data_IF_805643096757
#
_entry.id   IF_805643096757
#
_cell.length_a   1.000
_cell.length_b   1.000
_cell.length_c   1.000
_cell.angle_alpha   90.00
_cell.angle_beta   90.00
_cell.angle_gamma   90.00
#
_symmetry.space_group_name_H-M   'P 1'
#
loop_
_entity.id
_entity.type
_entity.pdbx_description
1 polymer ?
#
# COMPACT_ATOMS: atom_id res chain seq x y z
N UNK A 1 -14.46 21.03 81.09
CA UNK A 1 -15.71 20.37 80.03
C UNK A 1 -14.54 20.91 78.81
N UNK A 2 -14.42 20.13 78.01
CA UNK A 2 -14.95 18.86 77.70
C UNK A 2 -14.65 18.34 75.85
N UNK A 3 -13.29 17.22 75.73
CA UNK A 3 -12.97 16.49 76.38
C UNK A 3 -11.17 15.86 76.18
N UNK A 4 -11.02 14.78 76.50
CA UNK A 4 -9.89 13.61 76.28
C UNK A 4 -9.12 13.66 74.98
N UNK A 5 -7.63 13.49 74.57
CA UNK A 5 -7.31 13.05 73.79
C UNK A 5 -8.21 11.99 73.18
N UNK A 6 -6.99 11.72 71.74
CA UNK A 6 -7.27 10.31 70.48
C UNK A 6 -5.93 10.49 69.98
N UNK A 7 -5.13 9.37 70.56
CA UNK A 7 -3.95 8.84 69.49
C UNK A 7 -3.86 8.46 68.06
N UNK A 8 -3.11 9.40 67.23
CA UNK A 8 -3.09 9.07 66.07
C UNK A 8 -2.13 7.55 65.42
N UNK A 9 -2.54 6.68 64.92
CA UNK A 9 -2.25 5.61 64.46
C UNK A 9 -1.52 6.11 63.06
N UNK A 10 -0.06 5.83 62.99
CA UNK A 10 0.78 5.82 61.89
C UNK A 10 0.05 4.23 60.83
N UNK A 11 -0.77 4.11 60.47
CA UNK A 11 -0.99 2.80 59.47
C UNK A 11 -0.38 2.83 58.05
N UNK A 12 0.98 2.32 58.05
CA UNK A 12 1.89 2.77 56.75
C UNK A 12 1.48 1.14 56.14
N UNK A 13 0.17 1.88 54.85
CA UNK A 13 -0.31 1.30 54.05
C UNK A 13 0.83 0.76 52.70
N UNK A 14 1.80 -0.34 52.92
CA UNK A 14 2.76 -0.37 51.17
C UNK A 14 1.76 -1.57 50.12
N UNK A 15 1.68 0.15 49.47
CA UNK A 15 1.07 -0.78 48.35
C UNK A 15 2.44 -1.25 47.52
N UNK A 16 2.73 -2.52 47.06
CA UNK A 16 3.29 -2.90 45.98
C UNK A 16 2.33 -2.66 44.54
N UNK A 17 3.02 -1.66 44.13
CA UNK A 17 3.04 -1.93 42.45
C UNK A 17 3.55 -2.48 42.19
N UNK A 18 2.82 -3.54 41.94
CA UNK A 18 3.32 -4.94 40.52
C UNK A 18 3.59 -3.95 39.03
N UNK A 19 4.83 -4.38 38.80
CA UNK A 19 5.15 -4.36 37.82
C UNK A 19 4.02 -4.28 36.52
N UNK A 20 3.22 -3.64 36.09
CA UNK A 20 3.16 -4.69 35.05
C UNK A 20 3.78 -4.63 33.97
N UNK A 21 4.08 -5.86 33.29
CA UNK A 21 4.62 -6.63 32.31
C UNK A 21 3.80 -6.28 31.61
N UNK A 22 3.33 -5.26 30.23
CA UNK A 22 3.07 -5.17 29.24
C UNK A 22 3.95 -5.80 28.05
N UNK A 23 2.99 -6.92 27.69
CA UNK A 23 3.42 -8.25 27.31
C UNK A 23 2.81 -7.36 26.02
N UNK A 24 4.15 -6.75 25.08
CA UNK A 24 4.37 -6.54 23.66
C UNK A 24 4.08 -7.77 23.17
N UNK A 25 2.99 -7.62 22.42
CA UNK A 25 1.85 -8.93 21.66
C UNK A 25 2.90 -8.62 20.19
N UNK A 26 4.23 -9.60 20.21
CA UNK A 26 5.49 -9.70 18.81
C UNK A 26 4.17 -9.37 17.57
N UNK A 27 4.76 -7.49 17.04
CA UNK A 27 3.68 -7.47 15.54
C UNK A 27 4.38 -8.38 14.99
N UNK A 28 2.99 -9.42 14.24
CA UNK A 28 3.33 -10.39 13.18
C UNK A 28 2.99 -10.03 12.10
N UNK A 29 4.21 -9.24 11.83
CA UNK A 29 4.30 -8.84 10.55
C UNK A 29 3.67 -9.59 9.31
N UNK A 30 2.31 -9.41 8.85
CA UNK A 30 1.52 -9.77 7.81
C UNK A 30 2.72 -10.51 7.27
N UNK A 31 1.92 -12.21 7.54
CA UNK A 31 3.14 -12.97 6.25
C UNK A 31 2.15 -12.59 4.82
N UNK A 32 2.92 -11.68 3.90
CA UNK A 32 3.09 -11.19 2.46
C UNK A 32 3.34 -12.05 1.58
N UNK A 33 2.50 -12.91 1.17
CA UNK A 33 2.65 -14.51 0.51
C UNK A 33 3.18 -13.62 -1.18
N UNK A 34 4.12 -14.44 -1.58
CA UNK A 34 4.49 -14.39 -2.88
C UNK A 34 3.47 -14.87 -4.16
N UNK A 35 2.98 -13.89 -5.12
CA UNK A 35 1.98 -14.19 -5.64
C UNK A 35 2.34 -13.25 -7.12
N UNK A 36 1.91 -13.74 -8.30
CA UNK A 36 1.53 -12.93 -9.18
C UNK A 36 -0.03 -12.67 -9.71
N UNK A 37 -0.36 -12.06 -9.61
CA UNK A 37 -2.20 -11.40 -10.10
C UNK A 37 -1.89 -10.64 -11.36
N UNK A 38 -3.07 -11.21 -12.20
CA UNK A 38 -3.82 -10.54 -13.08
C UNK A 38 -4.78 -10.07 -13.33
N UNK A 39 -5.21 -8.85 -14.00
CA UNK A 39 -6.30 -8.38 -14.15
C UNK A 39 -6.71 -7.78 -14.85
N UNK A 40 -8.50 -7.97 -15.45
CA UNK A 40 -8.32 -6.98 -16.52
C UNK A 40 -9.32 -5.70 -16.34
N UNK A 41 -8.48 -5.15 -17.13
CA UNK A 41 -8.97 -3.50 -17.02
C UNK A 41 -10.05 -3.28 -17.82
N UNK A 42 -10.96 -2.19 -17.32
CA UNK A 42 -12.03 -1.99 -18.33
C UNK A 42 -12.46 -0.54 -17.59
N UNK A 43 -12.56 0.65 -18.19
CA UNK A 43 -13.63 1.88 -18.11
C UNK A 43 -15.06 1.83 -17.07
N UNK A 44 -15.04 2.25 -16.31
CA UNK A 44 -16.10 2.41 -15.16
C UNK A 44 -16.81 3.37 -15.18
N UNK A 45 -16.05 4.38 -15.54
CA UNK A 45 -16.96 5.66 -15.14
C UNK A 45 -16.05 7.12 -15.89
N UNK A 46 -16.60 7.55 -17.08
CA UNK A 46 -15.61 8.67 -17.73
C UNK A 46 -16.33 9.87 -17.32
N UNK A 47 -15.89 11.09 -17.37
CA UNK A 47 -16.44 12.29 -17.91
C UNK A 47 -16.18 13.33 -19.02
N UNK A 48 -16.98 13.97 -18.92
CA UNK A 48 -16.94 14.57 -20.79
C UNK A 48 -15.76 15.28 -20.96
N UNK A 49 -14.95 15.81 -19.73
CA UNK A 49 -13.86 16.61 -19.88
C UNK A 49 -12.36 15.67 -20.09
N UNK A 50 -12.62 14.48 -19.63
CA UNK A 50 -11.93 13.38 -20.13
C UNK A 50 -11.36 13.22 -21.27
N UNK A 51 -12.09 13.43 -22.62
CA UNK A 51 -12.11 13.08 -23.69
C UNK A 51 -12.20 11.74 -24.51
N UNK A 52 -12.05 10.88 -23.07
CA UNK A 52 -12.27 9.32 -23.15
C UNK A 52 -13.83 8.82 -23.43
N UNK A 53 -13.60 7.85 -24.55
CA UNK A 53 -15.11 7.52 -24.59
C UNK A 53 -14.63 5.91 -24.72
N UNK A 54 -13.59 5.59 -24.33
CA UNK A 54 -13.49 3.74 -24.10
C UNK A 54 -11.58 3.66 -23.39
N UNK A 55 -11.57 2.60 -22.54
CA UNK A 55 -10.65 2.13 -21.75
C UNK A 55 -10.50 0.84 -21.36
N UNK A 56 -9.56 0.16 -22.15
CA UNK A 56 -9.60 -1.48 -21.90
C UNK A 56 -8.07 -2.01 -21.51
N UNK A 57 -7.65 -2.45 -20.77
CA UNK A 57 -6.27 -3.29 -20.77
C UNK A 57 -6.00 -4.41 -19.36
N UNK A 58 -5.17 -4.35 -19.49
CA UNK A 58 -4.79 -5.48 -18.10
C UNK A 58 -3.34 -5.21 -17.79
N UNK A 59 -3.30 -5.34 -16.50
CA UNK A 59 -2.77 -4.88 -14.80
C UNK A 59 -1.89 -6.33 -14.82
N UNK A 60 -0.62 -6.54 -14.65
CA UNK A 60 0.28 -7.26 -13.87
C UNK A 60 1.38 -7.19 -13.04
N UNK A 61 0.78 -7.74 -11.80
CA UNK A 61 0.69 -7.63 -10.38
C UNK A 61 2.24 -8.81 -9.76
N UNK A 62 3.70 -8.69 -9.73
CA UNK A 62 4.17 -9.72 -9.06
C UNK A 62 5.19 -9.67 -7.62
N UNK A 63 4.75 -9.81 -6.91
CA UNK A 63 5.20 -9.84 -5.60
C UNK A 63 6.12 -11.03 -5.17
N UNK A 64 7.46 -10.79 -4.91
CA UNK A 64 7.91 -11.69 -4.28
C UNK A 64 8.99 -11.46 -3.03
N UNK A 65 10.02 -12.04 -2.22
CA UNK A 65 10.90 -11.74 -1.49
C UNK A 65 10.45 -12.84 -0.50
N UNK A 66 10.79 -12.12 0.95
CA UNK A 66 10.59 -12.15 2.22
C UNK A 66 10.91 -11.21 3.28
N UNK A 67 10.35 -11.37 4.60
CA UNK A 67 10.87 -10.33 5.96
C UNK A 67 12.32 -10.07 6.13
N UNK A 68 13.25 -11.21 5.41
CA UNK A 68 14.84 -11.39 5.63
C UNK A 68 15.70 -11.18 4.55
N UNK A 69 14.90 -11.15 2.73
CA UNK A 69 15.38 -10.69 1.76
C UNK A 69 15.08 -8.96 1.59
N UNK A 70 14.40 -8.99 2.07
CA UNK A 70 13.23 -7.79 1.17
C UNK A 70 12.27 -8.13 0.17
N UNK A 71 11.25 -7.15 -0.14
CA UNK A 71 10.27 -7.70 -1.54
C UNK A 71 10.93 -7.14 -2.37
N UNK A 72 10.26 -7.53 -3.73
CA UNK A 72 10.50 -7.23 -4.74
C UNK A 72 9.06 -7.21 -5.64
N UNK A 73 8.64 -5.65 -6.37
CA UNK A 73 7.36 -6.07 -7.04
C UNK A 73 7.58 -5.40 -8.52
N UNK A 74 7.25 -6.40 -9.20
CA UNK A 74 6.97 -6.34 -11.33
C UNK A 74 5.96 -6.20 -11.44
N UNK A 75 5.57 -4.57 -12.07
CA UNK A 75 4.32 -4.15 -12.04
C UNK A 75 4.29 -3.94 -13.25
N UNK A 76 3.24 -4.43 -13.79
CA UNK A 76 3.40 -3.89 -15.88
C UNK A 76 1.48 -3.02 -15.97
N UNK A 77 1.37 -2.11 -16.40
CA UNK A 77 0.06 -1.97 -16.61
C UNK A 77 -0.16 -1.28 -18.07
N UNK A 78 -1.09 -1.94 -19.25
CA UNK A 78 -1.10 -1.89 -20.30
C UNK A 78 -2.52 -0.95 -20.65
N UNK A 79 -2.87 -0.45 -20.61
CA UNK A 79 -4.16 0.53 -21.28
C UNK A 79 -4.04 0.73 -22.62
N UNK A 80 -5.60 0.82 -23.65
CA UNK A 80 -5.60 1.28 -24.70
C UNK A 80 -6.78 2.18 -24.60
N UNK A 81 -6.58 3.50 -25.03
CA UNK A 81 -7.57 4.19 -24.41
C UNK A 81 -8.19 4.87 -25.73
N UNK A 82 -9.19 5.28 -26.07
CA UNK A 82 -9.78 5.58 -27.23
C UNK A 82 -10.53 6.82 -27.03
N UNK A 83 -10.44 8.33 -27.79
CA UNK A 83 -10.83 9.50 -27.35
C UNK A 83 -11.87 9.88 -28.74
N UNK A 84 -12.28 8.98 -29.01
CA UNK A 84 -12.95 9.25 -30.47
C UNK A 84 -12.33 9.44 -31.45
N UNK A 85 -11.41 10.41 -31.27
CA UNK A 85 -10.37 10.52 -32.74
C UNK A 85 -9.08 10.10 -32.88
N UNK A 86 -8.38 8.76 -31.69
CA UNK A 86 -7.77 8.06 -32.10
C UNK A 86 -7.67 7.14 -30.98
N UNK A 87 -7.01 6.34 -31.34
CA UNK A 87 -6.92 5.26 -30.54
C UNK A 87 -5.42 5.07 -29.50
N UNK A 88 -5.07 5.34 -28.70
CA UNK A 88 -3.33 5.27 -27.53
C UNK A 88 -3.52 4.26 -27.11
N UNK A 89 -1.95 3.38 -27.40
CA UNK A 89 -1.36 2.57 -26.63
C UNK A 89 -0.65 3.05 -25.11
N UNK A 90 -1.02 3.11 -23.88
CA UNK A 90 -0.07 2.98 -22.82
C UNK A 90 0.47 1.47 -22.46
N UNK A 91 2.10 1.58 -22.24
CA UNK A 91 2.70 0.39 -21.38
C UNK A 91 3.27 0.71 -20.23
N UNK A 92 2.87 0.97 -18.88
CA UNK A 92 3.96 1.20 -17.67
C UNK A 92 4.55 0.04 -17.17
N UNK A 93 5.43 0.19 -17.31
CA UNK A 93 6.83 -1.25 -16.94
C UNK A 93 7.52 -0.63 -15.10
N UNK A 94 6.52 -0.88 -14.46
CA UNK A 94 7.63 -0.30 -13.18
C UNK A 94 8.28 -1.56 -12.13
N UNK A 95 9.15 -1.60 -11.66
CA UNK A 95 9.99 -2.92 -10.86
C UNK A 95 10.47 -1.87 -9.90
N UNK A 96 10.08 -2.21 -8.92
CA UNK A 96 10.56 -1.65 -6.90
C UNK A 96 11.07 -3.05 -6.21
N UNK A 97 12.10 -2.81 -5.38
CA UNK A 97 12.71 -3.34 -4.31
C UNK A 97 12.64 -2.50 -3.10
N UNK A 98 12.39 -3.04 -1.35
CA UNK A 98 12.03 -2.59 -0.90
C UNK A 98 12.31 -3.78 0.68
N UNK A 99 13.57 -3.05 0.96
CA UNK A 99 14.59 -3.61 2.20
C UNK A 99 13.69 -2.79 3.55
N UNK A 100 12.18 -3.13 4.14
CA UNK A 100 11.79 -2.80 5.37
C UNK A 100 12.78 -2.55 6.65
N UNK A 101 13.47 -3.45 6.41
CA UNK A 101 14.28 -3.52 7.97
C UNK A 101 15.21 -2.60 8.13
N UNK A 102 15.76 -2.34 6.67
CA UNK A 102 17.24 -1.07 6.65
C UNK A 102 16.31 0.32 6.21
N UNK A 103 15.09 -0.01 5.90
CA UNK A 103 14.15 1.47 5.42
C UNK A 103 14.87 1.83 4.07
N UNK A 104 14.91 0.80 2.97
CA UNK A 104 15.32 1.29 1.46
C UNK A 104 14.44 0.78 0.39
N UNK A 105 14.56 2.05 -0.33
CA UNK A 105 13.35 1.44 -1.42
C UNK A 105 14.38 1.79 -2.48
N UNK A 106 14.40 1.11 -3.83
CA UNK A 106 14.95 1.33 -5.33
C UNK A 106 13.86 1.05 -5.95
N UNK A 107 13.51 1.78 -7.34
CA UNK A 107 12.65 2.05 -8.18
C UNK A 107 12.73 2.60 -9.31
N UNK A 108 12.15 1.56 -10.11
CA UNK A 108 12.66 2.17 -11.83
C UNK A 108 11.00 2.15 -12.52
N UNK A 109 10.42 3.12 -13.12
CA UNK A 109 9.62 3.34 -14.11
C UNK A 109 9.85 3.70 -15.19
N UNK A 110 9.54 2.86 -16.06
CA UNK A 110 9.41 3.29 -17.78
C UNK A 110 8.11 3.20 -18.43
N UNK A 111 7.47 3.94 -18.82
CA UNK A 111 6.45 4.58 -19.95
C UNK A 111 6.45 4.83 -20.87
N UNK A 112 5.53 3.64 -21.75
CA UNK A 112 5.58 3.54 -23.25
C UNK A 112 4.11 4.51 -23.39
N UNK A 113 4.39 4.97 -24.59
CA UNK A 113 3.64 4.97 -25.46
C UNK A 113 3.32 4.32 -27.26
N UNK A 114 2.61 4.11 -27.52
CA UNK A 114 2.61 3.45 -29.01
C UNK A 114 3.69 2.66 -29.38
N UNK A 115 4.49 2.01 -28.17
CA UNK A 115 5.81 1.11 -28.58
C UNK A 115 6.82 2.08 -28.29
N UNK A 116 7.33 3.26 -27.96
CA UNK A 116 8.12 4.04 -27.89
C UNK A 116 8.48 4.68 -26.36
N UNK A 117 9.12 4.44 -26.27
CA UNK A 117 9.51 4.76 -24.29
C UNK A 117 9.49 6.66 -24.31
N UNK A 118 8.84 6.90 -23.56
CA UNK A 118 8.12 8.35 -23.72
C UNK A 118 9.24 8.82 -21.85
N UNK A 119 8.69 8.26 -21.22
CA UNK A 119 9.77 8.51 -19.89
C UNK A 119 10.36 7.30 -19.09
N UNK A 120 11.25 7.56 -18.90
CA UNK A 120 11.67 6.78 -17.78
C UNK A 120 12.39 7.41 -16.27
N UNK A 121 11.84 6.79 -15.04
CA UNK A 121 12.63 7.69 -13.70
C UNK A 121 12.85 6.31 -12.93
N UNK A 122 13.89 6.62 -12.61
CA UNK A 122 14.64 5.52 -11.99
C UNK A 122 15.64 6.56 -10.37
N UNK A 123 15.60 5.23 -9.20
CA UNK A 123 16.31 5.61 -8.11
C UNK A 123 16.00 5.02 -7.02
N UNK A 124 16.67 5.53 -5.87
CA UNK A 124 16.57 5.23 -4.55
C UNK A 124 16.05 5.93 -3.66
N UNK A 125 15.31 5.50 -2.51
CA UNK A 125 15.19 6.24 -1.19
C UNK A 125 15.43 5.71 0.18
N UNK A 126 15.85 6.60 1.42
CA UNK A 126 16.25 5.57 2.32
C UNK A 126 15.86 6.78 3.59
N UNK A 127 15.16 6.17 4.68
CA UNK A 127 14.80 6.91 5.76
C UNK A 127 16.25 7.51 6.33
N UNK A 128 16.86 8.32 6.13
CA UNK A 128 18.23 8.84 7.09
C UNK A 128 18.33 9.76 8.28
N UNK A 129 17.80 9.19 9.60
CA UNK A 129 17.48 10.61 10.11
C UNK A 129 16.29 10.62 10.50
N UNK A 130 15.11 9.96 10.08
CA UNK A 130 13.65 11.17 9.94
C UNK A 130 13.70 12.22 8.65
N UNK A 131 14.65 11.74 7.97
CA UNK A 131 14.53 12.45 6.66
C UNK A 131 14.26 11.30 5.60
N UNK A 132 13.46 11.22 4.12
CA UNK A 132 13.69 10.77 3.47
C UNK A 132 14.71 11.30 2.38
N UNK A 133 15.54 10.43 1.88
CA UNK A 133 16.91 10.81 1.45
C UNK A 133 16.38 10.02 -0.69
N UNK A 134 16.08 11.21 -1.13
CA UNK A 134 16.05 10.58 -2.79
C UNK A 134 17.11 10.67 -3.44
N UNK A 135 17.78 9.82 -4.47
CA UNK A 135 18.86 9.75 -5.47
C UNK A 135 18.36 8.92 -6.56
N UNK A 136 17.88 10.34 -7.30
CA UNK A 136 16.98 9.89 -8.71
C UNK A 136 18.14 9.66 -9.42
N UNK A 137 18.54 9.17 -10.44
CA UNK A 137 19.36 8.64 -11.61
C UNK A 137 19.12 9.08 -13.04
N UNK A 138 17.22 8.80 -13.18
CA UNK A 138 17.35 9.29 -14.56
C UNK A 138 15.57 9.73 -14.51
N UNK A 139 15.28 11.07 -15.42
CA UNK A 139 15.61 11.18 -16.18
C UNK A 139 17.19 12.00 -16.42
N UNK A 140 17.07 12.78 -15.05
CA UNK A 140 18.32 13.53 -14.85
C UNK A 140 18.88 13.42 -13.40
N UNK A 141 19.84 13.34 -13.26
CA UNK A 141 20.37 13.19 -11.34
C UNK A 141 19.86 13.92 -10.54
N UNK A 142 19.37 13.96 -9.60
CA UNK A 142 18.99 14.91 -8.89
C UNK A 142 19.15 14.06 -7.09
N UNK A 143 19.35 14.64 -6.43
CA UNK A 143 19.11 14.82 -5.22
C UNK A 143 18.07 15.32 -3.99
N UNK A 144 16.96 14.95 -3.18
CA UNK A 144 15.82 15.53 -3.13
C UNK A 144 15.61 15.05 -1.50
N UNK A 145 15.79 16.11 -0.45
CA UNK A 145 15.08 15.88 0.85
C UNK A 145 14.01 15.71 1.33
N UNK A 146 12.66 14.78 1.78
CA UNK A 146 11.09 14.72 1.51
C UNK A 146 11.14 14.43 3.50
N UNK A 147 10.41 14.45 3.93
CA UNK A 147 9.50 14.67 5.41
C UNK A 147 9.64 12.72 5.17
N UNK A 148 9.86 11.98 6.23
CA UNK A 148 9.99 10.36 6.31
C UNK A 148 8.65 9.97 6.20
N UNK A 149 8.43 9.44 5.10
CA UNK A 149 6.70 8.73 5.13
C UNK A 149 7.41 6.82 5.01
N UNK A 150 6.11 6.07 5.05
CA UNK A 150 6.01 4.60 4.75
C UNK A 150 6.66 4.46 2.85
N UNK A 151 7.14 3.42 2.77
CA UNK A 151 7.50 2.62 1.64
C UNK A 151 5.71 1.77 1.07
N UNK A 152 6.22 1.41 0.27
CA UNK A 152 4.27 0.86 0.15
C UNK A 152 4.17 -0.54 0.49
N UNK A 153 5.37 -1.30 0.44
CA UNK A 153 5.31 -2.89 1.61
C UNK A 153 4.67 -2.19 2.91
N UNK A 154 5.73 -1.58 3.59
CA UNK A 154 5.60 -1.59 4.75
C UNK A 154 4.29 -0.27 5.45
N UNK A 155 3.74 0.67 4.32
CA UNK A 155 2.68 1.20 4.15
C UNK A 155 1.35 -0.34 3.73
N UNK A 156 1.48 -1.67 3.15
CA UNK A 156 0.52 -2.66 2.76
C UNK A 156 0.57 -3.29 4.25
N UNK A 157 1.54 -3.36 4.98
CA UNK A 157 1.49 -4.04 6.31
C UNK A 157 0.71 -3.27 7.32
N UNK A 158 1.11 -2.05 7.44
CA UNK A 158 0.35 -1.21 8.51
C UNK A 158 -1.07 -1.57 7.97
N UNK A 159 -1.95 -1.50 6.67
CA UNK A 159 -3.14 -1.21 6.46
C UNK A 159 -3.35 -2.49 7.13
N UNK A 160 -2.81 -3.68 6.70
CA UNK A 160 -3.25 -5.16 7.25
C UNK A 160 -3.01 -5.34 8.62
N UNK A 161 -1.84 -4.63 9.64
CA UNK A 161 -2.21 -4.52 10.83
C UNK A 161 -3.36 -3.64 11.97
N UNK A 162 -3.11 -2.61 10.90
CA UNK A 162 -4.45 -1.73 11.61
C UNK A 162 -6.02 -2.11 10.99
N UNK A 163 -6.07 -3.00 10.06
CA UNK A 163 -7.82 -3.79 9.77
C UNK A 163 -7.85 -5.26 10.80
N UNK A 164 -6.55 -5.51 11.44
CA UNK A 164 -6.71 -6.98 11.71
C UNK A 164 -6.81 -6.11 13.68
N UNK A 165 -6.18 -5.15 14.11
CA UNK A 165 -6.66 -4.35 15.00
C UNK A 165 -7.81 -4.07 14.81
N UNK A 166 -8.62 -3.02 14.25
CA UNK A 166 -10.11 -3.05 13.80
C UNK A 166 -9.82 -1.15 13.81
N UNK A 167 -9.06 -0.82 13.82
CA UNK A 167 -8.36 0.35 13.25
C UNK A 167 -8.97 0.37 11.91
N UNK A 168 -9.92 1.33 11.98
CA UNK A 168 -10.53 1.43 10.70
C UNK A 168 -10.39 3.13 9.83
N UNK A 169 -9.77 3.96 10.41
CA UNK A 169 -9.46 5.32 9.65
C UNK A 169 -8.23 5.76 10.09
N UNK A 170 -7.09 6.01 9.57
CA UNK A 170 -5.52 6.52 9.48
C UNK A 170 -5.26 7.09 8.41
N UNK A 171 -4.10 7.56 8.70
CA UNK A 171 -3.52 8.81 7.50
C UNK A 171 -1.97 8.28 7.98
N UNK A 172 -1.35 8.26 6.71
CA UNK A 172 -0.14 7.77 6.49
C UNK A 172 0.30 9.04 5.50
N UNK A 173 1.80 8.71 5.62
CA UNK A 173 2.72 9.91 4.35
C UNK A 173 3.45 8.57 3.49
N UNK A 174 3.27 8.49 2.50
CA UNK A 174 3.84 7.55 1.31
C UNK A 174 4.38 7.97 0.31
N UNK A 175 6.05 7.06 -0.09
CA UNK A 175 6.95 7.61 -1.29
C UNK A 175 6.57 6.11 -1.57
N UNK A 176 6.31 5.90 -3.16
CA UNK A 176 6.47 4.67 -3.94
C UNK A 176 7.07 5.28 -5.28
N UNK A 177 7.99 6.01 -4.88
CA UNK A 177 8.55 6.63 -6.69
C UNK A 177 7.27 6.45 -8.16
N UNK A 178 6.29 6.88 -7.62
CA UNK A 178 5.19 7.21 -8.81
C UNK A 178 6.01 8.41 -9.37
N UNK A 179 4.90 8.93 -10.81
CA UNK A 179 5.05 10.31 -11.32
C UNK A 179 6.67 10.47 -11.99
N UNK A 180 7.27 11.50 -11.20
CA UNK A 180 8.87 11.74 -11.58
C UNK A 180 9.79 11.28 -10.18
N UNK A 181 9.31 10.58 -9.33
CA UNK A 181 9.94 10.48 -8.09
C UNK A 181 10.40 11.17 -7.05
N UNK A 182 10.02 12.47 -7.24
CA UNK A 182 10.00 13.66 -6.50
C UNK A 182 9.50 14.34 -5.07
N UNK A 183 8.10 13.69 -5.86
CA UNK A 183 6.95 14.15 -4.52
C UNK A 183 6.58 13.11 -3.67
N UNK A 184 6.42 13.13 -1.79
CA UNK A 184 5.53 12.15 -1.03
C UNK A 184 4.00 12.36 -1.19
N UNK A 185 3.67 11.65 -0.97
CA UNK A 185 1.89 11.78 -1.31
C UNK A 185 1.76 11.43 0.45
N UNK A 186 0.29 12.28 1.26
CA UNK A 186 -0.67 11.83 1.42
C UNK A 186 -1.78 10.76 1.71
N UNK A 187 -1.37 9.90 2.42
CA UNK A 187 -2.75 8.99 2.17
C UNK A 187 -3.52 8.86 3.40
N UNK A 188 -5.36 8.80 3.02
CA UNK A 188 -6.34 8.98 4.21
C UNK A 188 -6.81 7.02 3.95
N UNK A 189 -6.97 6.22 4.64
CA UNK A 189 -7.01 5.01 5.20
C UNK A 189 -8.35 4.91 5.32
N UNK A 190 -9.27 4.28 4.75
CA UNK A 190 -10.67 3.82 5.45
C UNK A 190 -10.83 2.58 5.26
N UNK A 191 -10.44 1.46 6.37
CA UNK A 191 -10.84 0.13 6.43
C UNK A 191 -12.38 -0.04 6.55
N UNK A 192 -12.96 -0.78 5.91
CA UNK A 192 -13.93 -1.88 6.03
C UNK A 192 -14.10 -2.75 7.29
N UNK A 193 -15.52 -2.86 7.51
CA UNK A 193 -15.87 -4.53 8.50
C UNK A 193 -15.05 -5.79 7.58
N UNK A 194 -14.40 -6.79 8.54
CA UNK A 194 -14.73 -8.32 7.52
C UNK A 194 -15.31 -8.41 6.92
N UNK A 195 -15.54 -8.99 5.77
CA UNK A 195 -16.84 -9.90 5.08
C UNK A 195 -16.12 -11.18 4.44
N UNK A 196 -17.27 -11.36 4.30
CA UNK A 196 -17.02 -13.42 3.66
C UNK A 196 -17.41 -12.92 2.14
N UNK A 197 -16.68 -13.70 1.31
CA UNK A 197 -17.15 -13.53 -0.10
C UNK A 197 -18.81 -13.62 -0.13
N UNK A 198 -19.43 -13.60 -0.89
CA UNK A 198 -20.91 -13.59 -1.57
C UNK A 198 -21.29 -14.42 -2.36
N UNK A 199 -21.98 -15.03 -2.31
CA UNK A 199 -22.95 -16.06 -2.96
C UNK A 199 -22.83 -15.46 -4.58
N UNK A 200 -21.46 -16.18 -5.88
CA UNK A 200 -21.21 -15.25 -6.70
C UNK A 200 -20.60 -14.62 -7.22
N UNK A 201 -19.81 -14.33 -5.92
CA UNK A 201 -18.77 -13.04 -6.45
C UNK A 201 -17.76 -13.73 -7.52
N UNK A 202 -17.85 -13.15 -8.44
CA UNK A 202 -17.03 -14.21 -9.52
C UNK A 202 -15.48 -13.67 -9.56
N UNK A 203 -15.02 -12.93 -9.02
CA UNK A 203 -13.67 -12.59 -8.89
C UNK A 203 -13.39 -13.40 -7.50
N UNK A 204 -14.31 -13.94 -7.05
CA UNK A 204 -13.49 -14.80 -5.31
C UNK A 204 -13.49 -16.08 -6.13
N UNK A 205 -14.28 -16.27 -6.95
CA UNK A 205 -13.73 -17.65 -8.11
C UNK A 205 -12.39 -17.79 -8.80
N UNK A 206 -11.58 -16.37 -8.97
CA UNK A 206 -10.54 -16.22 -9.74
C UNK A 206 -9.39 -16.18 -8.23
N UNK A 207 -9.36 -16.02 -6.89
CA UNK A 207 -8.98 -16.20 -5.91
C UNK A 207 -8.17 -17.26 -5.38
N UNK A 208 -8.67 -18.39 -5.99
CA UNK A 208 -8.19 -19.80 -6.21
C UNK A 208 -8.52 -20.53 -4.48
N UNK A 209 -7.81 -20.81 -3.87
CA UNK A 209 -7.91 -21.13 -2.69
C UNK A 209 -8.68 -20.01 -1.76
N UNK A 210 -8.05 -19.18 -1.77
CA UNK A 210 -8.87 -17.61 -1.14
C UNK A 210 -10.03 -17.41 -1.86
N UNK A 211 -11.11 -18.35 -2.39
CA UNK A 211 -12.38 -18.09 -3.00
C UNK A 211 -13.50 -17.83 -2.05
N UNK A 212 -13.26 -18.23 -0.65
CA UNK A 212 -13.89 -18.05 0.47
C UNK A 212 -13.07 -17.90 1.56
N UNK A 213 -12.14 -17.20 1.59
CA UNK A 213 -11.45 -16.70 2.80
C UNK A 213 -11.87 -14.98 3.25
N UNK A 214 -12.27 -14.63 3.82
CA UNK A 214 -12.80 -13.58 4.64
C UNK A 214 -12.03 -12.43 3.93
N UNK A 215 -12.09 -11.19 3.91
CA UNK A 215 -11.19 -10.07 3.12
C UNK A 215 -11.76 -8.71 4.06
N UNK A 216 -10.91 -7.32 3.70
CA UNK A 216 -11.59 -6.39 4.07
C UNK A 216 -11.54 -5.84 2.82
N UNK A 217 -12.73 -4.84 2.71
CA UNK A 217 -12.79 -3.73 1.60
C UNK A 217 -12.19 -2.24 1.94
N UNK A 218 -11.25 -1.64 1.42
CA UNK A 218 -10.17 -1.20 1.51
C UNK A 218 -10.64 0.15 1.00
N UNK A 219 -10.31 1.30 1.55
CA UNK A 219 -10.07 2.61 0.46
C UNK A 219 -8.75 3.47 0.91
N UNK A 220 -8.39 4.05 0.00
CA UNK A 220 -6.68 4.76 -0.40
C UNK A 220 -7.08 5.86 -1.10
N UNK A 221 -7.38 6.95 -0.30
CA UNK A 221 -6.80 8.16 -1.31
C UNK A 221 -6.03 9.12 -0.54
N UNK A 222 -5.39 9.60 -1.85
CA UNK A 222 -4.30 9.98 -2.06
C UNK A 222 -4.12 11.44 -2.52
N UNK A 223 -3.33 12.47 -1.72
CA UNK A 223 -3.74 13.84 -1.75
C UNK A 223 -2.11 14.50 -1.75
N UNK A 224 -1.75 15.14 -2.88
CA UNK A 224 -0.61 15.98 -3.06
C UNK A 224 -0.17 16.72 -1.39
N UNK A 225 1.24 16.88 -0.78
CA UNK A 225 1.76 17.48 0.45
C UNK A 225 1.59 18.68 0.24
N UNK A 226 0.40 19.56 -0.33
CA UNK A 226 0.79 20.97 -0.80
C UNK A 226 -0.14 21.74 -0.14
N UNK A 227 -0.31 22.41 1.39
CA UNK A 227 -1.01 23.34 2.02
C UNK A 227 -2.17 24.33 1.99
N UNK A 228 -2.76 23.09 1.72
CA UNK A 228 -4.57 23.92 1.69
C UNK A 228 -5.49 23.06 2.46
N UNK A 229 -6.62 23.82 3.03
CA UNK A 229 -7.58 23.32 3.50
C UNK A 229 -8.64 22.69 2.86
N UNK A 230 -8.86 22.53 1.47
CA UNK A 230 -9.93 21.76 0.68
C UNK A 230 -9.39 21.06 -0.51
N UNK A 231 -8.63 20.72 -0.31
CA UNK A 231 -7.66 19.43 -1.03
C UNK A 231 -8.34 18.40 -1.61
N UNK A 232 -9.10 18.36 -2.82
CA UNK A 232 -9.69 16.68 -3.42
C UNK A 232 -8.29 16.17 -3.36
N UNK A 233 -8.69 14.51 -3.29
CA UNK A 233 -7.46 13.31 -3.54
C UNK A 233 -7.73 13.41 -4.90
N UNK A 234 -6.44 13.08 -5.34
CA UNK A 234 -5.49 13.02 -6.73
C UNK A 234 -5.92 12.14 -7.25
N UNK A 235 -5.98 10.95 -6.52
CA UNK A 235 -5.94 9.46 -6.55
C UNK A 235 -6.76 8.78 -5.78
N UNK A 236 -8.10 7.85 -6.18
CA UNK A 236 -8.56 7.05 -5.20
C UNK A 236 -8.98 5.90 -5.30
N UNK A 237 -8.28 4.72 -4.54
CA UNK A 237 -7.77 3.39 -5.18
C UNK A 237 -9.07 2.60 -4.00
N UNK A 238 -9.87 1.87 -4.63
CA UNK A 238 -10.73 0.63 -3.43
C UNK A 238 -10.36 -0.42 -4.37
N UNK A 239 -10.67 -1.71 -3.26
CA UNK A 239 -10.50 -3.34 -3.45
C UNK A 239 -10.50 -3.59 -2.09
N UNK A 240 -10.92 -5.22 -2.73
CA UNK A 240 -11.21 -6.08 -1.52
C UNK A 240 -9.88 -6.62 -0.95
N UNK A 241 -9.09 -6.71 0.42
CA UNK A 241 -7.92 -7.15 0.73
C UNK A 241 -8.16 -8.54 1.37
N UNK A 242 -7.31 -9.48 1.28
CA UNK A 242 -6.85 -10.43 1.96
C UNK A 242 -5.68 -10.28 3.20
N UNK A 243 -5.45 -10.82 3.88
CA UNK A 243 -4.45 -10.67 4.85
C UNK A 243 -3.58 -11.32 4.51
N UNK A 244 -2.70 -12.04 3.75
CA UNK A 244 -1.48 -11.89 3.11
C UNK A 244 -1.29 -10.79 1.71
N UNK A 245 -1.81 -9.76 1.92
CA UNK A 245 -1.33 -9.12 0.80
C UNK A 245 -2.05 -9.35 -0.39
N UNK A 246 -2.92 -10.05 -0.86
CA UNK A 246 -3.89 -10.19 -1.93
C UNK A 246 -4.57 -9.55 -2.30
N UNK A 247 -5.00 -8.57 -2.89
CA UNK A 247 -5.75 -7.75 -3.82
C UNK A 247 -6.90 -8.37 -4.66
N UNK A 248 -7.97 -7.41 -4.67
CA UNK A 248 -9.00 -7.93 -6.14
C UNK A 248 -10.28 -7.04 -5.83
N UNK A 249 -11.31 -7.20 -6.87
CA UNK A 249 -12.04 -6.23 -7.28
C UNK A 249 -11.83 -4.13 -6.92
N UNK A 250 -10.55 -4.36 -7.62
CA UNK A 250 -9.96 -2.94 -7.90
C UNK A 250 -11.25 -2.28 -8.45
N UNK A 251 -11.32 -0.62 -7.85
CA UNK A 251 -11.35 0.69 -8.23
C UNK A 251 -10.79 1.78 -8.45
N UNK A 252 -10.33 2.30 -9.65
CA UNK A 252 -8.68 3.25 -9.72
C UNK A 252 -9.43 4.51 -10.35
N UNK A 253 -9.70 5.09 -9.37
CA UNK A 253 -10.48 6.80 -9.76
C UNK A 253 -9.53 7.61 -9.83
N UNK A 254 -9.30 8.29 -10.98
CA UNK A 254 -8.16 9.16 -11.06
C UNK A 254 -8.92 10.75 -11.21
N UNK A 255 -10.11 11.42 -10.71
CA UNK A 255 -10.54 12.31 -10.56
C UNK A 255 -11.84 12.68 -12.13
N UNK A 256 -11.11 12.31 -13.07
CA UNK A 256 -11.21 12.76 -14.63
C UNK A 256 -12.36 11.52 -15.01
N UNK A 257 -11.70 10.36 -14.86
CA UNK A 257 -12.70 8.81 -15.33
C UNK A 257 -11.79 7.74 -14.17
N UNK A 258 -12.77 6.82 -14.28
CA UNK A 258 -12.47 5.65 -13.31
C UNK A 258 -12.46 4.12 -13.80
N UNK A 259 -11.07 3.71 -13.68
CA UNK A 259 -11.19 1.99 -14.42
C UNK A 259 -11.69 1.38 -13.01
N UNK A 260 -12.11 0.15 -13.57
CA UNK A 260 -12.11 -1.10 -12.76
C UNK A 260 -11.42 -2.55 -13.54
N UNK A 261 -10.38 -3.06 -12.15
CA UNK A 261 -9.44 -4.01 -12.27
C UNK A 261 -10.16 -5.37 -11.45
N UNK A 262 -10.83 -6.68 -12.39
CA UNK A 262 -11.10 -7.91 -12.09
C UNK A 262 -9.95 -8.82 -12.11
N UNK A 263 -10.01 -9.60 -11.03
CA UNK A 263 -9.48 -10.91 -10.87
C UNK A 263 -9.34 -11.74 -12.06
N UNK A 264 -8.34 -12.05 -12.92
CA UNK A 264 -8.58 -12.72 -14.01
C UNK A 264 -7.84 -13.92 -13.89
N UNK A 265 -6.35 -13.73 -13.01
CA UNK A 265 -5.79 -15.10 -12.83
C UNK A 265 -5.07 -14.37 -11.71
N UNK A 266 -5.11 -15.54 -10.62
CA UNK A 266 -3.74 -15.81 -9.51
C UNK A 266 -3.02 -16.82 -9.53
N UNK A 267 -1.93 -16.79 -10.12
CA UNK A 267 -0.35 -17.76 -9.53
C UNK A 267 0.39 -17.14 -7.98
N UNK A 268 0.28 -18.39 -7.25
CA UNK A 268 0.43 -18.40 -5.92
C UNK A 268 2.58 -18.91 -6.24
N UNK A 269 2.88 -18.16 -6.27
CA UNK A 269 4.78 -18.24 -5.73
C UNK A 269 5.43 -18.65 -4.77
N UNK A 270 6.72 -19.58 -5.15
CA UNK A 270 7.21 -20.00 -4.25
C UNK A 270 7.81 -19.00 -3.12
N UNK A 271 7.74 -18.83 -1.93
CA UNK A 271 8.39 -17.93 -0.66
C UNK A 271 9.76 -18.18 -1.14
N UNK A 272 10.10 -16.74 -0.97
CA UNK A 272 11.77 -17.11 -0.53
C UNK A 272 11.83 -17.25 0.97
N UNK A 273 12.86 -18.21 1.15
CA UNK A 273 13.18 -18.84 2.20
C UNK A 273 13.76 -18.03 3.20
N UNK A 274 14.11 -17.71 4.42
CA UNK A 274 14.76 -16.90 5.41
C UNK A 274 15.38 -17.97 5.90
N UNK A 275 16.87 -17.68 5.09
CA UNK A 275 18.15 -18.94 5.86
C UNK A 275 18.21 -18.62 7.50
N UNK A 276 18.05 -19.78 8.51
CA UNK A 276 17.93 -19.60 9.95
C UNK A 276 19.44 -19.06 10.14
N UNK A 277 19.69 -17.39 10.59
CA UNK A 277 20.48 -16.82 11.08
C UNK A 277 21.46 -17.76 12.01
N UNK A 278 22.41 -18.36 11.78
CA UNK A 278 22.84 -19.20 13.07
C UNK A 278 23.19 -18.00 13.89
N UNK A 279 22.81 -18.33 15.25
CA UNK A 279 22.79 -17.52 16.12
C UNK A 279 24.27 -17.82 16.68
N UNK A 280 25.24 -17.14 16.36
CA UNK A 280 26.90 -17.22 16.57
C UNK A 280 26.68 -16.43 18.37
#
# INVERSE_FOLDING_TARGET
MFVRNLAIALASGSFMVVPGVASAVPATVPNLISHRAVYDLELKDASDRSGIEGMTGRMVYEFTGSSCKGYKTDFRFVTQINTGDAVRLTDQQTTTFEDVASKKFTFETKSFTDDKLDKEVTGSAADENGAMKIDLTKPDARKIDLVAGEFPTEHMVQVIENAKLGKRIFESRVFDGSDDGDESLITSTLVGKQQAPADGDVDAGKAGDFAKTSFWPVTIAYYNDKTGTDSLPIYRMSFKLYDNGITRDLTMDYGDFVLTGKLAKLDILKPETCDKQQVR
#
